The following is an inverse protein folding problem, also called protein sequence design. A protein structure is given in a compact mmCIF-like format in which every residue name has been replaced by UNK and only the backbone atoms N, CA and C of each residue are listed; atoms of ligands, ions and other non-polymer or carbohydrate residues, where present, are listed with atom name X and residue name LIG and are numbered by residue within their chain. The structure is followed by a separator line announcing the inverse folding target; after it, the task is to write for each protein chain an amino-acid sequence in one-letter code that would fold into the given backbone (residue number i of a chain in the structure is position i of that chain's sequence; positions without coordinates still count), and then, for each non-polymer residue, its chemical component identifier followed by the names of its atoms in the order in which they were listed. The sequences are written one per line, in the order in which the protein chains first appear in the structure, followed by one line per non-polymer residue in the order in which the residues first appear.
data_IF_358416560920
#
_entry.id   IF_358416560920
#
_cell.length_a   1.000
_cell.length_b   1.000
_cell.length_c   1.000
_cell.angle_alpha   90.00
_cell.angle_beta   90.00
_cell.angle_gamma   90.00
#
_symmetry.space_group_name_H-M   'P 1'
#
loop_
_entity.id
_entity.type
_entity.pdbx_description
1 polymer ?
#
# COMPACT_ATOMS: atom_id res chain seq x y z
N UNK A 1 -3.79 -15.24 9.58
CA UNK A 1 -4.12 -15.62 8.18
C UNK A 1 -2.94 -16.06 7.52
N UNK A 2 -3.02 -17.36 6.98
CA UNK A 2 -1.48 -17.91 6.41
C UNK A 2 -2.10 -18.59 5.18
N UNK A 3 -3.68 -19.08 5.08
CA UNK A 3 -3.73 -19.79 3.91
C UNK A 3 -5.06 -19.36 3.50
N UNK A 4 -5.16 -18.55 2.35
CA UNK A 4 -6.18 -17.98 1.55
C UNK A 4 -6.98 -18.40 0.28
N UNK A 5 -6.67 -20.05 0.59
CA UNK A 5 -7.31 -20.75 -0.77
C UNK A 5 -8.61 -21.11 -0.64
N UNK A 6 -9.52 -20.96 0.31
CA UNK A 6 -10.55 -20.93 0.18
C UNK A 6 -11.68 -20.21 1.43
N UNK A 7 -11.56 -19.20 1.18
CA UNK A 7 -12.21 -17.67 1.92
C UNK A 7 -12.97 -16.77 1.23
N UNK A 8 -14.49 -17.26 1.35
CA UNK A 8 -15.31 -16.25 1.13
C UNK A 8 -15.27 -15.32 -0.12
N UNK A 9 -14.06 -15.00 -0.91
CA UNK A 9 -13.91 -14.00 -1.85
C UNK A 9 -13.96 -12.97 -1.20
N UNK A 10 -13.72 -12.45 0.17
CA UNK A 10 -13.15 -11.26 1.15
C UNK A 10 -12.18 -10.55 0.58
N UNK A 11 -12.08 -9.73 -0.04
CA UNK A 11 -11.10 -8.64 -0.15
C UNK A 11 -10.60 -8.04 1.36
N UNK A 12 -9.58 -8.34 1.28
CA UNK A 12 -8.25 -7.65 2.47
C UNK A 12 -8.25 -6.31 2.09
N UNK A 13 -8.40 -5.21 3.23
CA UNK A 13 -7.46 -3.98 2.72
C UNK A 13 -6.52 -3.46 3.86
N UNK A 14 -5.78 -3.40 3.34
CA UNK A 14 -4.27 -2.87 4.35
C UNK A 14 -4.29 -1.80 4.05
N UNK A 15 -4.51 -0.48 5.16
CA UNK A 15 -3.89 0.73 4.94
C UNK A 15 -2.37 1.37 5.48
N UNK A 16 -1.68 1.92 4.71
CA UNK A 16 0.03 1.79 5.56
C UNK A 16 0.46 3.75 5.86
N UNK A 17 0.43 3.75 6.79
CA UNK A 17 0.86 5.06 7.37
C UNK A 17 2.12 5.62 7.30
N UNK A 18 2.71 6.93 6.55
CA UNK A 18 4.52 6.66 6.22
C UNK A 18 4.63 8.09 6.38
N UNK A 19 5.72 8.52 6.87
CA UNK A 19 5.90 9.80 7.71
C UNK A 19 7.48 10.20 7.09
N UNK A 20 8.08 11.25 6.82
CA UNK A 20 9.06 11.89 6.70
C UNK A 20 9.21 13.11 7.52
N UNK A 21 10.26 14.08 7.54
CA UNK A 21 10.17 14.61 8.79
C UNK A 21 9.39 16.48 8.23
N UNK A 22 9.17 16.02 7.01
CA UNK A 22 7.91 16.96 6.34
C UNK A 22 6.46 17.37 6.55
N UNK A 23 6.08 15.96 6.35
CA UNK A 23 4.59 15.30 5.91
C UNK A 23 4.18 13.84 6.46
N UNK A 24 2.73 13.62 6.70
CA UNK A 24 2.55 12.12 7.00
C UNK A 24 1.71 12.19 5.68
N UNK A 25 1.79 10.58 4.79
CA UNK A 25 0.61 10.04 3.81
C UNK A 25 0.46 8.90 4.00
N UNK A 26 -0.19 8.78 3.57
CA UNK A 26 -0.79 7.15 3.19
C UNK A 26 -1.64 6.51 2.19
N UNK A 27 -1.34 5.02 2.05
CA UNK A 27 -1.69 4.12 0.68
C UNK A 27 -2.44 3.44 1.56
N UNK A 28 -3.43 2.82 0.24
CA UNK A 28 -4.56 1.09 0.29
C UNK A 28 -3.80 0.04 -0.62
N UNK A 29 -3.81 -0.82 -0.06
CA UNK A 29 -3.76 -2.19 -0.53
C UNK A 29 -5.05 -2.72 -0.99
N UNK A 30 -5.32 -3.60 -1.74
CA UNK A 30 -6.56 -4.34 -1.67
C UNK A 30 -6.35 -5.36 -2.43
N UNK A 31 -6.45 -6.82 -1.90
CA UNK A 31 -6.38 -8.12 -2.48
C UNK A 31 -6.83 -9.01 -1.16
N UNK A 32 -7.59 -10.51 -1.84
CA UNK A 32 -8.08 -11.47 -0.99
C UNK A 32 -6.81 -12.12 -0.46
N UNK A 33 -5.45 -11.78 -0.85
CA UNK A 33 -4.35 -11.75 0.29
C UNK A 33 -3.53 -10.70 0.93
N UNK A 34 -3.35 -11.36 2.28
CA UNK A 34 -2.77 -9.88 3.11
C UNK A 34 -1.51 -9.46 2.58
N UNK A 35 -0.50 -10.75 2.16
CA UNK A 35 0.58 -10.56 1.86
C UNK A 35 0.78 -9.29 0.54
N UNK A 36 -0.31 -9.59 -0.66
CA UNK A 36 -0.17 -8.85 -1.67
C UNK A 36 -1.35 -7.52 -1.46
N UNK A 37 -1.60 -7.12 -0.42
CA UNK A 37 -2.55 -5.66 -0.50
C UNK A 37 -1.23 -5.36 0.44
N UNK A 38 -0.40 -5.84 1.12
CA UNK A 38 0.65 -5.35 2.38
C UNK A 38 1.79 -4.83 1.13
N UNK A 39 1.83 -5.77 0.05
CA UNK A 39 3.04 -5.21 -0.80
C UNK A 39 2.49 -4.04 -1.87
N UNK A 40 1.34 -3.68 -2.02
CA UNK A 40 0.89 -2.69 -3.00
C UNK A 40 0.79 -1.75 -2.22
N UNK A 41 0.01 -1.44 -1.11
CA UNK A 41 0.10 -0.40 -0.15
C UNK A 41 1.74 0.22 0.33
N UNK A 42 2.29 -0.68 0.74
CA UNK A 42 3.64 -0.79 0.63
C UNK A 42 4.53 0.02 -0.94
N UNK A 43 4.52 -0.29 -1.87
CA UNK A 43 4.99 -0.19 -3.18
C UNK A 43 4.37 1.22 -3.40
N UNK A 44 2.90 1.32 -3.18
CA UNK A 44 2.83 3.04 -3.20
C UNK A 44 3.19 4.02 -2.53
N UNK A 45 3.22 3.52 -0.88
CA UNK A 45 4.02 4.66 0.03
C UNK A 45 5.27 4.97 -0.67
N UNK A 46 6.02 4.30 -1.35
CA UNK A 46 7.92 4.77 -1.63
C UNK A 46 7.43 5.29 -3.30
N UNK A 47 6.26 4.82 -4.29
CA UNK A 47 6.39 5.60 -5.25
C UNK A 47 5.94 6.67 -5.44
N UNK A 48 4.71 7.39 -4.49
CA UNK A 48 4.26 8.37 -4.03
C UNK A 48 5.44 9.17 -3.63
N UNK A 49 6.14 9.06 -2.42
CA UNK A 49 7.03 9.63 -1.97
C UNK A 49 8.51 10.01 -2.76
N UNK A 50 8.80 9.27 -3.96
CA UNK A 50 9.49 9.64 -4.76
C UNK A 50 9.16 10.62 -6.09
N UNK A 51 7.83 10.25 -6.49
CA UNK A 51 7.13 11.07 -7.47
C UNK A 51 6.84 12.25 -6.52
N UNK A 52 6.82 12.49 -5.63
CA UNK A 52 6.52 13.67 -5.11
C UNK A 52 7.46 14.45 -4.75
N UNK A 53 9.04 14.10 -4.75
CA UNK A 53 10.30 14.44 -4.32
C UNK A 53 11.00 14.92 -5.47
N UNK A 54 10.37 14.21 -6.59
CA UNK A 54 11.28 14.31 -8.10
C UNK A 54 10.78 15.63 -8.79
N UNK A 55 9.56 15.96 -8.31
CA UNK A 55 8.47 17.18 -8.99
C UNK A 55 7.81 16.57 -10.32
N UNK A 56 6.78 16.60 -10.25
CA UNK A 56 6.11 16.21 -11.68
C UNK A 56 6.94 16.89 -12.47
N UNK A 57 7.85 16.00 -13.72
CA UNK A 57 7.89 16.49 -14.82
C UNK A 57 7.86 15.17 -15.87
N UNK A 58 6.48 15.53 -16.13
CA UNK A 58 6.47 15.13 -17.65
C UNK A 58 5.51 16.24 -18.41
#
# INVERSE_FOLDING_TARGET
VIDGSWGTGSKVRVQIESRDSREIWSTLGVSENIIEASWQALADSFQYKLSKETGAVL
#
